data_IF_630299207175
#
_entry.id   IF_630299207175
#
_cell.length_a   1.000
_cell.length_b   1.000
_cell.length_c   1.000
_cell.angle_alpha   90.00
_cell.angle_beta   90.00
_cell.angle_gamma   90.00
#
_symmetry.space_group_name_H-M   'P 1'
#
loop_
_entity.id
_entity.type
_entity.pdbx_description
1 polymer ?
#
# COMPACT_ATOMS: atom_id res chain seq x y z
N UNK A 1 -20.18 6.33 16.00
CA UNK A 1 -19.78 4.66 15.98
C UNK A 1 -18.44 4.50 15.99
N UNK A 2 -17.18 3.55 16.83
CA UNK A 2 -16.45 4.05 16.73
C UNK A 2 -15.58 2.15 17.29
N UNK A 3 -14.45 2.13 16.90
CA UNK A 3 -13.72 0.42 17.35
C UNK A 3 -13.60 0.26 18.92
N UNK A 4 -13.43 1.58 19.43
CA UNK A 4 -13.54 1.57 20.94
C UNK A 4 -14.18 2.35 21.64
N UNK A 5 -14.11 2.33 23.27
CA UNK A 5 -15.22 2.75 24.09
C UNK A 5 -14.54 4.56 23.70
N UNK A 6 -13.07 4.42 24.46
CA UNK A 6 -12.76 5.73 24.75
C UNK A 6 -12.35 6.99 23.29
N UNK A 7 -12.77 5.91 22.14
CA UNK A 7 -12.54 6.73 20.67
C UNK A 7 -14.12 7.47 20.65
N UNK A 8 -15.35 6.43 21.11
CA UNK A 8 -16.73 6.90 21.41
C UNK A 8 -17.06 7.72 21.95
N UNK A 9 -16.33 8.36 23.23
CA UNK A 9 -16.57 8.98 24.46
C UNK A 9 -16.01 10.19 23.40
N UNK A 10 -14.93 10.40 22.91
CA UNK A 10 -14.74 11.85 22.48
C UNK A 10 -15.85 12.33 21.92
N UNK A 11 -16.50 11.62 20.18
CA UNK A 11 -17.44 11.84 20.02
C UNK A 11 -19.12 12.22 20.77
N UNK A 12 -18.89 11.41 21.66
CA UNK A 12 -20.91 11.23 22.33
C UNK A 12 -20.44 12.46 23.37
N UNK A 13 -19.82 12.59 24.55
CA UNK A 13 -19.73 13.73 25.14
C UNK A 13 -19.93 14.82 25.10
N UNK A 14 -19.66 15.50 23.34
CA UNK A 14 -19.84 16.80 23.16
C UNK A 14 -20.97 16.62 22.60
N UNK A 15 -21.50 15.60 21.78
CA UNK A 15 -23.10 15.53 21.65
C UNK A 15 -23.78 15.56 22.36
N UNK A 16 -23.79 15.20 23.86
CA UNK A 16 -24.75 14.65 24.75
C UNK A 16 -25.06 16.32 25.45
N UNK A 17 -23.38 17.05 25.71
CA UNK A 17 -23.72 18.71 26.02
C UNK A 17 -24.32 19.37 25.23
N UNK A 18 -23.88 19.33 23.89
CA UNK A 18 -24.80 20.38 22.64
C UNK A 18 -26.27 20.10 23.44
N UNK A 19 -26.57 18.50 22.85
CA UNK A 19 -28.01 18.38 23.35
C UNK A 19 -28.48 18.94 24.71
N UNK A 20 -27.63 18.81 25.67
CA UNK A 20 -28.43 19.04 26.92
C UNK A 20 -28.24 20.89 27.04
N UNK A 21 -27.29 21.51 26.63
CA UNK A 21 -27.53 22.94 26.45
C UNK A 21 -27.43 23.96 25.48
N UNK A 22 -27.14 23.39 24.35
CA UNK A 22 -27.39 23.71 22.67
C UNK A 22 -29.08 23.92 22.04
N UNK A 23 -29.54 25.09 21.93
CA UNK A 23 -30.19 25.65 21.29
C UNK A 23 -31.37 24.56 20.56
N UNK A 24 -30.70 23.17 20.35
CA UNK A 24 -31.45 21.52 19.84
C UNK A 24 -32.80 21.77 20.40
N UNK A 25 -32.47 21.39 21.91
CA UNK A 25 -33.32 20.76 23.08
C UNK A 25 -34.94 22.00 23.35
N UNK A 26 -34.54 23.19 22.47
CA UNK A 26 -35.56 24.00 22.61
C UNK A 26 -36.49 23.79 21.52
N UNK A 27 -35.39 23.33 20.43
CA UNK A 27 -35.94 23.94 18.70
C UNK A 27 -36.80 22.06 18.42
N UNK A 28 -36.34 20.96 19.31
CA UNK A 28 -36.92 19.37 18.85
C UNK A 28 -37.12 19.02 20.54
N UNK A 29 -38.37 17.90 20.05
CA UNK A 29 -38.65 17.52 21.40
C UNK A 29 -37.40 15.99 21.09
N UNK A 30 -36.58 16.53 22.23
CA UNK A 30 -35.46 15.64 22.29
C UNK A 30 -35.02 15.29 23.99
N UNK A 31 -34.80 14.53 24.59
CA UNK A 31 -34.66 13.86 26.00
C UNK A 31 -33.09 13.44 26.20
N UNK A 32 -32.08 14.24 26.40
CA UNK A 32 -30.73 13.70 26.12
C UNK A 32 -30.62 13.00 27.82
N UNK A 33 -30.63 11.58 27.58
CA UNK A 33 -30.04 10.45 28.77
C UNK A 33 -28.64 10.28 28.66
N UNK A 34 -27.81 9.84 29.90
CA UNK A 34 -26.68 9.44 29.58
C UNK A 34 -26.05 8.58 29.13
N UNK A 35 -26.63 8.01 28.32
CA UNK A 35 -26.42 6.93 27.82
C UNK A 35 -27.05 6.77 26.07
N UNK A 36 -28.30 7.14 25.78
CA UNK A 36 -28.93 8.05 24.59
C UNK A 36 -29.63 9.10 24.51
N UNK A 37 -30.11 9.83 23.76
CA UNK A 37 -30.96 10.54 23.44
C UNK A 37 -32.11 10.17 22.64
N UNK A 38 -33.30 10.53 23.49
CA UNK A 38 -34.18 9.94 23.00
C UNK A 38 -34.91 11.02 22.20
N UNK A 39 -35.66 10.85 20.93
CA UNK A 39 -36.12 11.70 19.90
C UNK A 39 -37.68 10.65 19.76
N UNK A 40 -38.26 11.60 19.14
CA UNK A 40 -40.00 11.35 18.71
C UNK A 40 -40.45 10.06 18.53
N UNK A 41 -39.52 9.69 17.93
CA UNK A 41 -39.62 7.85 16.81
C UNK A 41 -38.19 7.49 16.52
N UNK A 42 -37.87 7.06 18.20
CA UNK A 42 -36.25 6.53 18.28
C UNK A 42 -35.14 7.47 18.99
N UNK A 43 -33.93 6.54 19.19
CA UNK A 43 -33.43 7.04 19.44
C UNK A 43 -31.48 7.25 19.37
N UNK A 44 -30.78 8.28 19.60
CA UNK A 44 -29.15 8.43 19.35
C UNK A 44 -28.94 7.67 19.96
N UNK A 45 -28.30 6.92 19.56
CA UNK A 45 -27.30 6.19 21.24
C UNK A 45 -25.32 5.76 19.93
N UNK A 46 -24.28 5.90 21.30
CA UNK A 46 -23.23 4.96 20.55
C UNK A 46 -22.94 3.99 21.25
N UNK A 47 -22.32 3.48 19.67
CA UNK A 47 -22.19 1.73 19.99
C UNK A 47 -20.44 1.32 19.27
N UNK A 48 -19.64 0.50 19.61
CA UNK A 48 -18.69 -0.01 19.58
C UNK A 48 -18.23 -1.43 18.73
N UNK A 49 -17.38 -1.47 18.33
CA UNK A 49 -17.14 -2.68 17.92
C UNK A 49 -17.40 -4.18 18.45
N UNK A 50 -17.71 -4.38 19.40
CA UNK A 50 -17.90 -5.51 20.70
C UNK A 50 -19.93 -5.47 20.84
N UNK A 51 -20.31 -4.80 20.17
CA UNK A 51 -21.69 -3.99 20.61
C UNK A 51 -22.54 -4.61 18.89
N UNK A 52 -21.79 -4.23 17.98
CA UNK A 52 -22.63 -4.85 16.61
C UNK A 52 -22.47 -6.39 16.49
N UNK A 53 -22.38 -7.03 17.67
CA UNK A 53 -22.60 -8.81 17.46
C UNK A 53 -24.10 -9.25 17.81
N UNK A 54 -24.84 -8.01 18.52
CA UNK A 54 -26.05 -8.22 18.46
C UNK A 54 -27.08 -8.11 17.61
N UNK A 55 -27.48 -9.13 17.20
CA UNK A 55 -28.30 -9.39 15.87
C UNK A 55 -30.33 -8.61 16.07
N UNK A 56 -29.98 -7.69 15.51
CA UNK A 56 -31.23 -6.86 15.60
C UNK A 56 -30.65 -5.27 15.68
N UNK A 57 -29.91 -5.08 15.59
CA UNK A 57 -29.40 -3.41 15.29
C UNK A 57 -30.25 -3.02 14.36
N UNK A 58 -30.97 -1.95 13.95
CA UNK A 58 -31.62 -0.93 12.68
C UNK A 58 -31.38 -0.13 12.22
N UNK A 59 -29.94 0.84 12.30
CA UNK A 59 -29.73 2.10 12.60
C UNK A 59 -30.12 2.61 10.84
N UNK A 60 -30.97 4.09 10.97
CA UNK A 60 -31.38 4.68 9.79
C UNK A 60 -30.24 5.86 9.57
N UNK A 61 -29.17 5.79 10.53
CA UNK A 61 -28.75 6.67 10.43
C UNK A 61 -27.21 6.23 10.83
N UNK A 62 -25.99 6.48 10.43
CA UNK A 62 -24.73 6.07 11.14
C UNK A 62 -23.44 6.99 11.08
N UNK A 63 -23.21 7.73 12.17
CA UNK A 63 -21.58 8.53 12.23
C UNK A 63 -20.49 7.82 12.58
N UNK A 64 -20.01 7.65 11.25
CA UNK A 64 -18.64 6.88 11.75
C UNK A 64 -17.35 7.68 12.09
N UNK A 65 -16.92 7.45 13.27
CA UNK A 65 -15.69 8.66 13.28
C UNK A 65 -14.63 7.74 13.36
N UNK A 66 -13.18 8.63 12.94
CA UNK A 66 -11.79 8.09 12.82
C UNK A 66 -11.70 6.80 12.07
N UNK A 67 -12.88 6.51 11.01
CA UNK A 67 -12.04 5.53 10.12
C UNK A 67 -11.22 4.83 9.48
N UNK A 68 -9.79 5.88 9.66
CA UNK A 68 -8.81 5.44 9.51
C UNK A 68 -8.06 4.60 10.16
N UNK A 69 -8.88 4.43 11.75
CA UNK A 69 -8.28 3.67 12.63
C UNK A 69 -9.02 2.43 12.88
N UNK A 70 -9.63 2.18 11.74
CA UNK A 70 -10.67 0.96 11.48
C UNK A 70 -10.40 -0.34 11.06
N UNK A 71 -8.76 -0.28 11.69
CA UNK A 71 -7.83 -1.34 11.06
C UNK A 71 -8.55 -2.83 11.28
N UNK A 72 -7.95 -3.95 9.50
CA UNK A 72 -8.81 -5.80 10.66
C UNK A 72 -8.27 -6.06 12.02
N UNK A 73 -7.26 -5.65 12.41
CA UNK A 73 -7.09 -6.12 13.77
C UNK A 73 -7.67 -5.63 14.65
N UNK A 74 -8.54 -4.77 14.39
CA UNK A 74 -9.60 -3.83 15.39
C UNK A 74 -10.80 -4.02 15.47
N UNK A 75 -10.54 -5.31 14.08
CA UNK A 75 -12.59 -5.65 13.52
C UNK A 75 -12.86 -4.46 12.99
N UNK A 76 -12.52 -3.34 12.55
CA UNK A 76 -13.14 -2.10 12.14
C UNK A 76 -13.70 -2.34 10.73
N UNK A 77 -13.18 -3.27 9.59
CA UNK A 77 -13.72 -3.74 8.31
C UNK A 77 -15.72 -4.44 8.59
N UNK A 78 -15.29 -5.65 9.45
CA UNK A 78 -16.61 -5.86 9.63
C UNK A 78 -17.03 -5.46 10.62
N UNK A 79 -17.24 -4.45 11.51
CA UNK A 79 -17.75 -3.42 11.89
C UNK A 79 -18.85 -2.88 11.06
N UNK A 80 -18.22 -1.97 10.53
CA UNK A 80 -18.86 -1.46 8.69
C UNK A 80 -19.40 -1.57 7.77
N UNK A 81 -18.86 -3.22 7.60
CA UNK A 81 -19.78 -4.03 6.75
C UNK A 81 -21.48 -4.32 7.32
N UNK A 82 -21.34 -4.64 8.56
CA UNK A 82 -22.15 -5.01 9.21
C UNK A 82 -23.40 -3.63 9.49
N UNK A 83 -22.71 -2.38 9.69
CA UNK A 83 -23.66 -1.41 9.48
C UNK A 83 -24.11 -1.35 8.22
N UNK A 84 -23.38 -0.62 7.37
CA UNK A 84 -23.59 -0.88 5.86
C UNK A 84 -24.76 -2.07 5.27
N UNK A 85 -25.11 -3.10 5.71
CA UNK A 85 -25.78 -4.11 5.10
C UNK A 85 -27.18 -3.93 6.05
N UNK A 86 -27.15 -3.30 7.39
CA UNK A 86 -28.23 -2.93 8.08
C UNK A 86 -28.96 -1.43 7.45
N UNK A 87 -28.19 -0.27 7.19
CA UNK A 87 -28.04 0.31 6.63
C UNK A 87 -29.26 0.44 5.04
N UNK A 88 -29.06 -0.31 4.65
CA UNK A 88 -29.27 -0.81 3.38
C UNK A 88 -30.86 -1.52 3.13
N UNK A 89 -30.99 -2.19 4.18
CA UNK A 89 -32.03 -2.44 4.40
C UNK A 89 -33.48 -1.64 5.00
N UNK A 90 -32.97 -0.59 5.63
CA UNK A 90 -34.11 0.52 5.85
C UNK A 90 -33.60 1.88 4.77
N UNK A 91 -33.19 1.81 3.74
CA UNK A 91 -32.54 3.72 2.98
C UNK A 91 -31.57 4.18 3.61
N UNK A 92 -31.25 3.67 4.91
CA UNK A 92 -30.12 4.68 5.63
C UNK A 92 -29.35 5.31 5.04
N UNK A 93 -28.17 6.00 5.69
CA UNK A 93 -27.23 6.40 5.18
C UNK A 93 -26.51 6.52 6.26
N UNK A 94 -24.80 6.48 6.44
CA UNK A 94 -23.51 6.86 6.55
C UNK A 94 -22.49 8.37 6.54
N UNK A 95 -22.26 8.55 7.42
CA UNK A 95 -21.12 9.44 6.94
C UNK A 95 -20.15 8.80 7.62
N UNK A 96 -18.91 9.09 7.09
CA UNK A 96 -17.39 8.48 7.84
C UNK A 96 -16.44 10.12 7.89
N UNK A 97 -16.20 10.55 8.95
CA UNK A 97 -15.26 11.59 9.08
C UNK A 97 -13.97 10.50 9.62
N UNK A 98 -12.95 10.78 8.80
CA UNK A 98 -11.69 9.98 8.83
C UNK A 98 -10.58 11.59 9.14
N UNK A 99 -9.46 11.13 9.41
CA UNK A 99 -8.00 12.16 9.05
C UNK A 99 -7.87 11.00 7.66
N UNK A 100 -6.33 11.59 7.33
CA UNK A 100 -6.19 11.18 5.65
C UNK A 100 -5.71 9.26 6.32
N UNK A 101 -6.02 8.32 5.50
CA UNK A 101 -5.65 7.33 6.14
C UNK A 101 -4.06 7.18 5.37
N UNK A 102 -3.89 5.78 6.57
CA UNK A 102 -2.33 5.03 6.10
C UNK A 102 -2.69 4.22 4.73
N UNK A 103 -1.92 4.64 3.70
CA UNK A 103 -1.85 3.51 2.61
C UNK A 103 -1.13 2.02 3.11
N UNK A 104 -2.00 0.95 3.13
CA UNK A 104 -2.15 -0.31 3.51
C UNK A 104 -2.21 -0.89 4.95
N UNK A 105 -2.67 -0.01 5.01
CA UNK A 105 -3.75 -0.45 6.49
C UNK A 105 -4.53 -1.12 6.78
N UNK A 106 -5.52 -1.04 5.22
CA UNK A 106 -6.78 -2.02 4.93
C UNK A 106 -8.34 -0.98 5.70
N UNK A 107 -7.74 0.24 6.34
CA UNK A 107 -8.86 0.87 6.75
C UNK A 107 -10.03 0.90 6.29
N UNK A 108 -11.31 1.13 6.65
CA UNK A 108 -12.55 1.40 6.12
C UNK A 108 -12.22 2.82 5.64
N UNK A 109 -11.52 3.94 6.22
CA UNK A 109 -11.18 5.28 5.30
C UNK A 109 -10.96 4.94 4.12
N UNK A 110 -9.46 3.71 4.27
CA UNK A 110 -9.01 3.61 3.12
C UNK A 110 -9.99 3.47 1.92
N UNK A 111 -11.03 1.95 2.14
CA UNK A 111 -11.57 1.44 1.39
C UNK A 111 -12.80 2.68 0.85
N UNK A 112 -12.71 3.23 1.74
CA UNK A 112 -14.33 4.26 1.39
C UNK A 112 -13.51 5.33 0.01
N UNK A 113 -11.89 5.89 0.31
CA UNK A 113 -11.13 6.73 -0.44
C UNK A 113 -10.99 5.87 -1.65
N UNK A 114 -10.85 5.26 -1.66
CA UNK A 114 -11.10 3.91 -2.88
C UNK A 114 -11.59 3.69 -3.70
N UNK A 115 -12.77 3.15 -2.77
CA UNK A 115 -13.85 3.53 -3.66
C UNK A 115 -14.49 4.97 -4.40
N UNK A 116 -14.75 5.73 -4.00
CA UNK A 116 -14.85 7.38 -4.41
C UNK A 116 -13.83 7.12 -5.34
N UNK A 117 -13.03 7.03 -5.24
CA UNK A 117 -12.09 7.27 -6.22
C UNK A 117 -12.58 6.37 -7.82
N UNK A 118 -12.08 4.92 -7.69
CA UNK A 118 -12.90 3.80 -8.43
C UNK A 118 -15.04 4.84 -9.09
N UNK A 119 -14.77 4.88 -8.45
CA UNK A 119 -16.61 6.03 -8.82
C UNK A 119 -16.17 7.21 -9.75
N UNK A 120 -15.70 8.03 -9.28
CA UNK A 120 -14.69 8.98 -10.57
C UNK A 120 -14.28 8.67 -11.44
N UNK A 121 -13.59 7.48 -11.27
CA UNK A 121 -13.36 7.07 -12.87
C UNK A 121 -14.00 6.18 -13.88
N UNK A 122 -15.44 6.31 -12.89
CA UNK A 122 -16.25 5.35 -13.71
C UNK A 122 -16.41 4.01 -13.74
N UNK A 123 -15.87 3.44 -13.12
CA UNK A 123 -15.38 2.41 -12.72
C UNK A 123 -16.16 0.88 -11.96
N UNK A 124 -17.11 1.99 -11.02
CA UNK A 124 -18.43 1.34 -10.38
C UNK A 124 -19.32 1.19 -10.79
N UNK A 125 -19.79 0.17 -10.93
CA UNK A 125 -21.32 -0.31 -11.67
C UNK A 125 -22.29 0.23 -10.65
N UNK A 126 -23.32 0.84 -10.58
CA UNK A 126 -24.78 1.23 -9.66
C UNK A 126 -24.27 2.09 -8.90
N UNK A 127 -23.51 3.22 -9.78
CA UNK A 127 -23.02 4.39 -8.94
C UNK A 127 -24.45 5.33 -8.84
N UNK A 128 -25.73 5.07 -9.12
CA UNK A 128 -26.67 6.29 -8.97
C UNK A 128 -27.02 6.24 -7.23
N UNK A 129 -26.36 7.22 -6.41
CA UNK A 129 -26.33 7.51 -5.17
C UNK A 129 -25.32 7.17 -4.69
N UNK A 130 -24.15 7.12 -5.23
CA UNK A 130 -22.81 7.08 -4.88
C UNK A 130 -22.19 7.44 -3.41
N UNK A 131 -20.99 7.17 -3.26
CA UNK A 131 -19.88 8.39 -2.32
C UNK A 131 -19.64 9.42 -2.69
N UNK A 132 -19.83 10.42 -1.53
CA UNK A 132 -19.64 11.72 -1.58
C UNK A 132 -18.71 12.11 -1.09
N UNK A 133 -17.31 12.48 -1.60
CA UNK A 133 -15.70 12.37 -0.97
C UNK A 133 -15.98 14.31 -0.93
N UNK A 134 -15.56 14.47 0.30
CA UNK A 134 -15.42 15.63 0.69
C UNK A 134 -13.81 15.48 1.42
N UNK A 135 -12.72 15.91 0.38
CA UNK A 135 -11.08 15.53 1.16
C UNK A 135 -10.16 16.63 0.93
N UNK A 136 -10.04 17.66 2.07
CA UNK A 136 -8.87 18.75 1.57
C UNK A 136 -7.76 17.84 2.53
N UNK A 137 -6.77 18.40 1.57
CA UNK A 137 -5.50 17.96 1.95
C UNK A 137 -4.08 18.74 1.74
N UNK A 138 -2.99 19.41 2.73
CA UNK A 138 -2.51 20.55 2.15
C UNK A 138 -2.09 20.34 0.81
N UNK A 139 -1.72 21.28 -0.05
CA UNK A 139 -1.10 20.97 -1.57
C UNK A 139 0.19 20.08 -1.18
N UNK A 140 0.32 19.01 -2.13
CA UNK A 140 2.04 18.35 -2.21
C UNK A 140 3.20 18.90 -1.93
N UNK A 141 3.12 20.20 -2.95
CA UNK A 141 4.17 21.25 -3.03
C UNK A 141 4.24 21.82 -1.45
N UNK A 142 3.86 21.89 -0.47
CA UNK A 142 3.83 22.61 0.43
C UNK A 142 5.21 22.23 1.33
N UNK A 143 6.22 22.86 1.59
CA UNK A 143 7.37 23.22 2.16
C UNK A 143 7.34 23.29 3.59
N UNK A 144 7.17 22.20 4.19
CA UNK A 144 7.61 22.29 5.77
C UNK A 144 8.96 22.88 6.23
N UNK A 145 9.58 23.32 5.95
CA UNK A 145 11.20 23.75 5.83
C UNK A 145 10.59 25.30 6.20
N UNK A 146 9.63 25.65 4.97
CA UNK A 146 9.37 27.35 4.95
C UNK A 146 8.10 27.67 5.60
N UNK A 147 8.17 28.47 6.86
CA UNK A 147 6.81 29.05 7.24
C UNK A 147 6.14 29.96 6.62
N UNK A 148 5.82 30.12 5.68
CA UNK A 148 4.70 30.40 4.79
C UNK A 148 4.82 29.77 4.17
N UNK A 149 4.61 28.78 3.56
CA UNK A 149 4.61 27.71 2.66
C UNK A 149 4.02 26.72 3.93
N UNK A 150 4.27 26.15 5.26
CA UNK A 150 3.77 25.28 6.06
C UNK A 150 2.54 26.21 6.49
N UNK A 151 2.13 27.39 6.58
CA UNK A 151 1.02 27.93 7.22
C UNK A 151 0.28 27.81 6.07
N UNK A 152 0.42 28.58 4.95
CA UNK A 152 -0.59 28.11 4.21
C UNK A 152 -1.39 26.79 3.53
N UNK A 153 -0.54 25.60 3.82
CA UNK A 153 -0.54 24.67 3.44
C UNK A 153 -1.82 24.21 5.11
N UNK A 154 -1.09 24.56 6.11
CA UNK A 154 -1.98 24.08 7.19
C UNK A 154 -3.46 25.01 7.01
N UNK A 155 -3.67 26.45 6.55
CA UNK A 155 -4.68 26.94 6.46
C UNK A 155 -5.53 26.20 5.30
N UNK A 156 -4.93 25.99 4.65
CA UNK A 156 -6.19 25.29 3.15
C UNK A 156 -6.50 23.51 3.73
N UNK A 157 -5.75 22.82 4.41
CA UNK A 157 -6.60 21.90 5.05
C UNK A 157 -7.17 21.87 6.05
N UNK A 158 -7.16 22.75 7.27
CA UNK A 158 -7.87 23.35 8.17
C UNK A 158 -9.15 24.20 7.56
N UNK A 159 -8.94 24.76 6.35
CA UNK A 159 -10.18 25.23 5.98
C UNK A 159 -10.82 26.00 6.63
N UNK A 160 -12.27 26.22 7.01
CA UNK A 160 -13.06 27.57 7.57
C UNK A 160 -12.92 27.16 9.37
N UNK A 161 -12.35 26.27 9.54
CA UNK A 161 -11.82 25.99 10.98
C UNK A 161 -10.34 26.95 11.26
N UNK A 162 -9.54 27.19 10.03
CA UNK A 162 -8.15 27.86 10.44
C UNK A 162 -8.50 29.42 11.16
N UNK A 163 -8.29 29.92 12.01
CA UNK A 163 -8.25 30.84 12.55
C UNK A 163 -8.23 32.34 11.57
N UNK A 164 -6.92 31.75 10.81
CA UNK A 164 -7.24 32.85 9.31
C UNK A 164 -8.13 33.16 8.77
N UNK A 165 -9.06 32.39 8.33
CA UNK A 165 -10.22 32.18 7.81
C UNK A 165 -11.91 32.19 8.69
N UNK A 166 -11.24 32.76 9.97
CA UNK A 166 -12.43 33.32 10.97
C UNK A 166 -12.91 31.61 11.87
N UNK A 167 -12.22 30.63 11.37
CA UNK A 167 -12.54 29.46 12.41
C UNK A 167 -11.98 30.12 14.14
N UNK A 168 -11.60 28.74 14.47
CA UNK A 168 -11.12 28.81 15.99
C UNK A 168 -10.06 28.07 16.37
N UNK A 169 -8.99 27.54 15.38
CA UNK A 169 -7.65 26.90 15.35
C UNK A 169 -6.99 27.89 14.83
N UNK A 170 -6.22 27.67 16.09
CA UNK A 170 -4.74 28.82 15.83
C UNK A 170 -3.58 27.85 15.27
N UNK A 171 -3.05 28.29 14.19
CA UNK A 171 -2.31 27.84 13.68
C UNK A 171 -0.87 27.78 13.56
N UNK A 172 -1.00 28.78 14.62
CA UNK A 172 0.64 29.39 14.82
C UNK A 172 1.34 28.24 15.87
N UNK A 173 -0.11 27.94 16.86
CA UNK A 173 0.11 26.61 17.88
C UNK A 173 0.82 25.34 17.06
N UNK A 174 -0.05 24.88 15.48
CA UNK A 174 -0.28 24.27 15.14
C UNK A 174 1.30 23.74 14.64
N UNK A 175 2.07 25.17 14.08
CA UNK A 175 3.22 25.25 13.36
C UNK A 175 4.33 24.93 14.93
N UNK A 176 4.15 25.04 15.87
CA UNK A 176 5.31 24.91 16.65
C UNK A 176 5.22 23.50 17.34
N UNK A 177 3.77 23.12 16.87
CA UNK A 177 4.23 21.42 17.26
C UNK A 177 4.46 20.29 15.75
N UNK A 178 3.97 20.76 15.01
CA UNK A 178 4.80 20.32 13.34
C UNK A 178 6.21 20.32 13.54
N UNK A 179 6.80 21.63 13.97
CA UNK A 179 8.84 21.62 14.07
C UNK A 179 8.96 21.05 15.46
N UNK A 180 8.26 20.05 16.49
CA UNK A 180 8.85 19.85 17.68
C UNK A 180 9.80 19.00 17.58
N UNK A 181 10.79 18.79 17.96
CA UNK A 181 12.45 17.85 17.46
C UNK A 181 11.41 16.10 17.87
N UNK A 182 10.61 15.91 18.55
CA UNK A 182 10.22 14.86 19.06
C UNK A 182 8.90 14.53 18.05
N UNK A 183 8.54 15.45 17.19
CA UNK A 183 7.44 15.02 16.24
C UNK A 183 7.93 14.71 14.87
N UNK A 184 7.35 13.10 14.93
CA UNK A 184 7.73 12.41 13.52
C UNK A 184 7.39 13.42 12.57
N UNK A 185 8.14 13.94 11.13
CA UNK A 185 7.55 14.30 10.19
C UNK A 185 6.35 13.78 9.30
N UNK A 186 6.54 12.20 9.38
CA UNK A 186 5.06 11.22 8.59
C UNK A 186 4.19 11.72 9.44
N UNK A 187 3.91 11.58 10.61
CA UNK A 187 3.09 12.25 11.47
C UNK A 187 2.22 13.48 11.45
N UNK A 188 3.40 14.31 11.09
CA UNK A 188 3.23 15.69 11.18
C UNK A 188 2.20 15.93 10.27
N UNK A 189 2.62 15.24 9.24
CA UNK A 189 2.45 15.32 7.19
C UNK A 189 0.43 14.92 7.81
N UNK A 190 0.29 13.94 8.64
CA UNK A 190 -0.27 12.54 8.37
C UNK A 190 -1.97 13.56 9.07
N UNK A 191 -1.09 13.75 10.27
CA UNK A 191 -2.41 14.71 11.27
C UNK A 191 -2.77 15.94 11.01
N UNK A 192 -1.51 17.05 10.61
CA UNK A 192 -1.72 18.47 10.71
C UNK A 192 -2.38 19.13 8.73
N UNK A 193 -1.77 17.94 8.16
CA UNK A 193 -1.69 18.44 6.51
C UNK A 193 -2.44 17.51 6.25
N UNK A 194 -2.67 16.67 7.00
CA UNK A 194 -4.24 15.48 6.37
C UNK A 194 -3.98 14.94 5.45
N UNK A 195 -2.52 14.91 4.72
CA UNK A 195 -1.72 14.46 3.77
C UNK A 195 -1.73 12.95 4.02
N UNK A 196 -1.93 12.34 2.81
CA UNK A 196 -1.92 10.62 2.89
C UNK A 196 -0.07 10.71 2.69
N UNK A 197 -0.23 9.84 3.67
CA UNK A 197 1.25 9.27 3.94
C UNK A 197 1.53 8.40 4.23
N UNK A 198 2.58 7.71 3.83
CA UNK A 198 3.35 6.24 3.54
C UNK A 198 3.72 6.19 4.61
N UNK A 199 3.30 4.88 5.74
CA UNK A 199 3.85 4.77 7.07
C UNK A 199 5.24 4.83 7.44
N UNK A 200 5.94 5.29 8.09
CA UNK A 200 7.57 5.30 8.81
C UNK A 200 8.33 3.58 8.49
N UNK A 201 7.26 2.92 8.17
CA UNK A 201 7.85 1.53 7.45
C UNK A 201 7.83 1.36 6.46
N UNK A 202 7.47 2.13 5.08
CA UNK A 202 7.77 1.72 3.93
C UNK A 202 9.03 1.73 3.30
N UNK A 203 9.12 0.56 2.56
CA UNK A 203 10.01 0.30 1.88
C UNK A 203 10.93 1.61 0.83
N UNK A 204 9.72 2.05 0.44
CA UNK A 204 9.86 3.13 -0.84
C UNK A 204 8.38 4.04 -0.37
N UNK A 205 8.83 5.52 -0.81
CA UNK A 205 7.72 6.08 -0.80
C UNK A 205 7.33 6.72 -2.28
N UNK A 206 6.23 6.96 -2.40
CA UNK A 206 5.35 6.99 -3.65
C UNK A 206 5.95 8.07 -4.76
N UNK A 207 6.99 9.12 -4.88
CA UNK A 207 7.24 10.10 -5.02
C UNK A 207 8.57 9.84 -5.28
N UNK A 208 9.60 8.65 -4.79
CA UNK A 208 10.71 7.88 -4.82
C UNK A 208 10.46 6.88 -6.05
N UNK A 209 9.46 6.31 -6.22
CA UNK A 209 8.68 5.16 -7.01
C UNK A 209 8.49 5.63 -8.12
N UNK A 210 7.61 6.93 -8.56
CA UNK A 210 7.21 7.50 -9.27
C UNK A 210 8.28 8.82 -9.96
N UNK A 211 8.71 9.15 -9.51
CA UNK A 211 10.37 10.36 -10.33
C UNK A 211 11.29 8.23 -11.37
N UNK A 212 11.15 7.47 -10.90
CA UNK A 212 11.64 6.14 -11.82
C UNK A 212 11.18 5.66 -12.68
N UNK A 213 9.84 5.95 -13.30
CA UNK A 213 8.95 5.50 -14.28
C UNK A 213 9.23 5.90 -15.73
N UNK A 214 10.03 5.09 -16.30
CA UNK A 214 9.85 5.28 -17.41
C UNK A 214 9.46 5.10 -18.87
N UNK A 215 7.58 4.74 -18.48
CA UNK A 215 7.26 3.94 -19.48
C UNK A 215 7.14 3.85 -20.77
N UNK A 216 7.90 4.94 -21.10
CA UNK A 216 8.22 5.02 -23.37
C UNK A 216 10.06 3.86 -23.24
N UNK A 217 10.63 3.29 -22.23
CA UNK A 217 11.56 2.71 -22.19
C UNK A 217 11.51 1.15 -22.92
N UNK A 218 11.87 0.96 -23.41
CA UNK A 218 11.98 -0.77 -24.08
C UNK A 218 13.27 -1.08 -23.90
N UNK A 219 13.44 -2.52 -23.60
CA UNK A 219 14.26 -3.47 -23.84
C UNK A 219 14.11 -4.44 -24.97
N UNK A 220 15.48 -4.40 -25.97
CA UNK A 220 15.10 -4.66 -26.99
C UNK A 220 15.47 -6.10 -27.13
N UNK A 221 15.13 -7.09 -28.08
CA UNK A 221 15.56 -7.84 -28.42
C UNK A 221 17.00 -8.25 -28.36
N UNK A 222 17.39 -9.22 -28.04
CA UNK A 222 19.25 -9.88 -27.89
C UNK A 222 19.78 -8.78 -26.97
N UNK A 223 19.34 -7.48 -26.10
CA UNK A 223 19.68 -7.51 -25.09
C UNK A 223 20.42 -8.00 -23.96
N UNK A 224 21.43 -7.84 -23.10
CA UNK A 224 21.98 -8.82 -22.07
C UNK A 224 20.98 -8.02 -20.48
N UNK A 225 20.34 -9.01 -20.31
CA UNK A 225 18.98 -9.00 -18.86
C UNK A 225 19.35 -9.93 -18.48
N UNK A 226 18.84 -9.67 -16.82
CA UNK A 226 18.87 -11.02 -15.64
C UNK A 226 17.55 -10.64 -15.13
N UNK A 227 17.40 -11.85 -14.91
CA UNK A 227 15.89 -12.03 -14.80
C UNK A 227 15.77 -12.88 -12.82
N UNK A 228 14.81 -12.28 -11.94
CA UNK A 228 14.34 -12.57 -11.18
C UNK A 228 13.05 -13.15 -11.42
N UNK A 229 13.04 -14.08 -9.85
CA UNK A 229 11.42 -14.73 -9.87
C UNK A 229 11.45 -14.96 -8.40
N UNK A 230 9.90 -14.87 -8.05
CA UNK A 230 9.40 -15.00 -6.89
C UNK A 230 8.17 -15.48 -7.16
N UNK A 231 7.88 -16.89 -6.48
CA UNK A 231 6.49 -18.16 -6.54
C UNK A 231 5.92 -18.66 -5.91
N UNK A 232 4.58 -17.93 -5.27
CA UNK A 232 3.68 -18.73 -4.79
C UNK A 232 3.24 -20.06 -5.15
N UNK A 233 2.67 -20.66 -4.20
CA UNK A 233 1.81 -21.86 -4.37
C UNK A 233 0.06 -21.48 -3.63
N UNK A 234 -1.01 -21.80 -4.47
CA UNK A 234 -2.01 -21.54 -4.39
C UNK A 234 -2.38 -22.25 -2.57
N UNK A 235 -2.86 -21.34 -1.73
CA UNK A 235 -3.34 -22.27 -0.65
C UNK A 235 -4.55 -22.69 -0.42
N UNK A 236 -4.80 -24.00 -0.26
CA UNK A 236 -6.37 -24.13 0.35
C UNK A 236 -7.45 -23.41 1.13
N UNK A 237 -6.63 -22.56 1.79
CA UNK A 237 -7.75 -21.58 2.54
C UNK A 237 -6.63 -20.11 2.78
N UNK A 238 -7.24 -19.04 1.86
CA UNK A 238 -6.72 -17.66 2.40
C UNK A 238 -6.43 -16.91 1.09
N UNK A 239 -5.36 -16.11 1.25
CA UNK A 239 -5.13 -15.07 0.12
C UNK A 239 -3.84 -15.75 -0.62
N UNK A 240 -4.03 -16.29 -1.81
CA UNK A 240 -2.56 -16.78 -2.71
C UNK A 240 -1.73 -15.75 -2.54
N UNK A 241 -0.45 -15.65 -2.75
CA UNK A 241 0.80 -14.74 -2.95
C UNK A 241 0.80 -14.61 -4.21
N UNK A 242 1.35 -13.82 -4.80
CA UNK A 242 1.36 -13.87 -6.76
C UNK A 242 2.60 -14.55 -6.76
N UNK A 243 2.76 -14.48 -7.84
CA UNK A 243 4.15 -15.27 -8.70
C UNK A 243 4.48 -14.19 -9.79
N UNK A 244 5.61 -13.87 -9.67
CA UNK A 244 6.63 -12.61 -10.56
C UNK A 244 7.76 -12.94 -11.04
N UNK A 245 7.76 -12.11 -12.37
CA UNK A 245 8.96 -12.34 -13.09
C UNK A 245 9.59 -10.93 -13.13
N UNK A 246 10.27 -10.67 -13.34
CA UNK A 246 11.19 -9.30 -12.93
C UNK A 246 12.03 -9.68 -14.16
N UNK A 247 12.53 -8.78 -15.25
CA UNK A 247 14.19 -8.16 -16.18
C UNK A 247 14.39 -7.16 -15.67
N UNK A 248 15.44 -7.10 -15.48
CA UNK A 248 16.83 -6.14 -15.40
C UNK A 248 17.72 -6.06 -16.92
N UNK A 249 18.16 -5.01 -17.30
CA UNK A 249 18.53 -4.51 -18.51
C UNK A 249 19.98 -4.34 -17.78
N UNK A 250 20.78 -4.81 -18.10
CA UNK A 250 22.31 -4.81 -17.33
C UNK A 250 22.90 -3.84 -17.70
N UNK A 251 23.32 -3.02 -18.65
CA UNK A 251 23.95 -1.45 -18.91
C UNK A 251 23.41 -0.81 -18.09
N UNK A 252 22.29 -0.50 -17.45
CA UNK A 252 21.73 0.66 -16.93
C UNK A 252 20.89 0.08 -15.80
N UNK A 253 20.43 -0.75 -16.02
CA UNK A 253 19.27 -1.38 -14.47
C UNK A 253 18.16 -1.21 -15.06
N UNK A 254 17.63 -0.24 -15.83
CA UNK A 254 16.18 -0.45 -16.40
C UNK A 254 15.08 -1.71 -15.59
N UNK A 255 14.37 -1.67 -15.01
CA UNK A 255 13.49 -2.94 -14.49
C UNK A 255 12.27 -3.50 -15.27
N UNK A 256 12.05 -4.15 -15.80
CA UNK A 256 10.66 -4.00 -16.03
C UNK A 256 10.26 -5.57 -15.93
N UNK A 257 8.30 -5.76 -15.99
CA UNK A 257 7.71 -6.90 -15.75
C UNK A 257 7.47 -7.64 -17.04
N UNK A 258 7.69 -9.06 -16.39
CA UNK A 258 7.73 -9.52 -17.75
C UNK A 258 6.39 -10.45 -17.46
N UNK A 259 5.97 -10.65 -16.32
CA UNK A 259 4.99 -11.68 -15.68
C UNK A 259 4.85 -11.57 -14.14
N UNK A 260 3.09 -11.29 -13.82
CA UNK A 260 2.90 -11.23 -12.53
C UNK A 260 1.50 -12.09 -12.63
N UNK A 261 1.18 -13.06 -11.99
CA UNK A 261 0.17 -14.01 -11.66
C UNK A 261 -0.36 -13.72 -10.60
N UNK A 262 -1.48 -12.95 -10.13
CA UNK A 262 -2.37 -13.22 -9.13
C UNK A 262 -3.59 -13.42 -9.11
N UNK A 263 -4.07 -13.84 -7.73
CA UNK A 263 -5.60 -14.26 -7.51
C UNK A 263 -6.42 -12.98 -7.78
N UNK A 264 -6.93 -12.77 -8.43
CA UNK A 264 -8.49 -12.10 -8.56
C UNK A 264 -9.09 -11.83 -7.58
N UNK A 265 -9.66 -10.62 -7.72
CA UNK A 265 -10.81 -10.32 -6.72
C UNK A 265 -11.92 -11.08 -6.79
N UNK A 266 -12.66 -11.51 -5.51
CA UNK A 266 -13.99 -12.25 -6.19
C UNK A 266 -14.43 -13.33 -6.36
N UNK A 267 -15.66 -13.93 -7.20
CA UNK A 267 -15.99 -15.16 -7.44
C UNK A 267 -14.47 -15.36 -8.09
N UNK A 268 -14.00 -15.07 -9.09
CA UNK A 268 -13.73 -15.32 -10.04
C UNK A 268 -12.06 -15.83 -9.47
N UNK A 269 -11.93 -15.30 -8.22
CA UNK A 269 -10.56 -16.05 -7.44
C UNK A 269 -10.84 -17.44 -6.85
N UNK A 270 -12.51 -17.80 -6.55
CA UNK A 270 -12.65 -19.03 -5.65
C UNK A 270 -11.89 -20.06 -6.52
N UNK A 271 -10.77 -20.98 -5.55
CA UNK A 271 -10.27 -21.86 -6.55
C UNK A 271 -9.05 -21.76 -7.47
N UNK A 272 -8.99 -20.24 -7.58
CA UNK A 272 -7.77 -19.97 -9.16
C UNK A 272 -6.35 -20.53 -8.04
N UNK A 273 -5.89 -21.08 -9.29
CA UNK A 273 -4.12 -21.52 -9.04
C UNK A 273 -3.24 -21.02 -10.15
N UNK A 274 -1.85 -20.93 -9.65
CA UNK A 274 -1.47 -20.39 -10.55
C UNK A 274 -1.10 -20.87 -11.49
N UNK A 275 -0.98 -20.31 -13.03
CA UNK A 275 -0.82 -20.73 -14.14
C UNK A 275 0.23 -21.35 -14.05
N UNK A 276 0.97 -22.22 -13.96
CA UNK A 276 1.98 -22.70 -13.90
C UNK A 276 3.10 -23.05 -15.53
N UNK A 277 1.94 -23.50 -16.13
CA UNK A 277 2.11 -23.44 -17.65
C UNK A 277 2.48 -22.03 -18.05
N UNK A 278 1.82 -21.04 -18.43
CA UNK A 278 1.96 -19.62 -18.41
C UNK A 278 3.05 -19.23 -18.28
N UNK A 279 3.58 -19.01 -16.61
CA UNK A 279 4.89 -19.00 -16.17
C UNK A 279 6.08 -19.63 -16.72
N UNK A 280 6.20 -20.86 -16.91
CA UNK A 280 6.89 -21.82 -17.07
C UNK A 280 7.28 -21.09 -19.22
N UNK A 281 6.18 -20.92 -19.76
CA UNK A 281 6.01 -19.94 -21.11
C UNK A 281 7.09 -19.13 -21.28
N UNK A 282 6.40 -17.59 -20.01
CA UNK A 282 7.33 -16.61 -20.29
C UNK A 282 8.78 -16.82 -20.08
N UNK A 283 9.41 -17.48 -18.86
CA UNK A 283 10.45 -17.73 -18.30
C UNK A 283 11.85 -18.37 -20.23
N UNK A 284 10.55 -19.06 -20.55
CA UNK A 284 11.37 -19.63 -22.17
C UNK A 284 11.08 -18.66 -22.88
N UNK A 285 10.30 -17.84 -23.02
CA UNK A 285 9.95 -16.23 -23.93
C UNK A 285 11.14 -15.59 -23.45
N UNK A 286 11.40 -15.40 -22.44
CA UNK A 286 12.99 -14.86 -21.98
C UNK A 286 13.84 -14.52 -22.10
N UNK A 287 14.12 -16.39 -22.29
CA UNK A 287 15.62 -16.65 -22.62
C UNK A 287 15.81 -16.93 -24.08
N UNK A 288 14.19 -16.99 -24.92
CA UNK A 288 14.77 -16.43 -26.34
C UNK A 288 14.83 -15.19 -27.11
N UNK A 289 14.10 -14.14 -26.33
CA UNK A 289 14.07 -12.87 -27.02
C UNK A 289 15.16 -12.13 -26.54
N UNK A 290 15.57 -12.53 -25.12
CA UNK A 290 16.74 -11.64 -24.96
C UNK A 290 18.59 -12.18 -24.12
N UNK A 291 19.50 -11.58 -24.30
CA UNK A 291 20.31 -12.40 -23.95
C UNK A 291 20.68 -12.45 -22.04
N UNK A 292 20.06 -13.46 -21.79
CA UNK A 292 20.01 -13.64 -20.10
C UNK A 292 21.03 -14.38 -19.49
N UNK A 293 22.09 -13.67 -18.98
CA UNK A 293 23.56 -13.37 -18.43
C UNK A 293 23.49 -13.57 -16.65
N UNK A 294 22.07 -14.14 -16.31
CA UNK A 294 22.05 -13.98 -14.87
C UNK A 294 20.36 -14.50 -14.39
N UNK A 295 19.82 -15.60 -13.86
CA UNK A 295 18.49 -15.52 -13.39
C UNK A 295 18.43 -16.29 -12.08
N UNK A 296 18.08 -15.64 -10.77
CA UNK A 296 18.00 -15.53 -9.61
C UNK A 296 16.44 -15.70 -9.11
N UNK A 297 15.99 -17.41 -8.67
CA UNK A 297 14.77 -17.51 -8.02
C UNK A 297 14.56 -17.78 -6.80
N UNK A 298 13.77 -17.51 -5.93
CA UNK A 298 13.53 -18.34 -5.13
C UNK A 298 13.01 -19.13 -5.18
N UNK A 299 13.44 -20.33 -4.66
CA UNK A 299 12.95 -21.48 -4.96
C UNK A 299 11.71 -21.93 -3.69
N UNK A 300 11.62 -21.38 -2.71
CA UNK A 300 10.28 -21.82 -2.03
C UNK A 300 8.93 -22.06 -2.78
N UNK A 301 8.56 -22.84 -2.36
CA UNK A 301 7.38 -23.96 -3.30
C UNK A 301 7.85 -24.15 -4.54
N UNK A 302 8.40 -23.93 -5.43
CA UNK A 302 9.01 -23.84 -6.97
C UNK A 302 10.02 -25.07 -6.86
N UNK A 303 10.75 -25.51 -6.04
CA UNK A 303 11.45 -26.46 -5.82
C UNK A 303 12.05 -27.42 -7.19
N UNK A 304 11.43 -28.05 -7.38
CA UNK A 304 10.79 -28.56 -8.84
C UNK A 304 11.61 -27.80 -9.80
N UNK A 305 10.64 -26.74 -10.13
CA UNK A 305 10.94 -26.28 -11.37
C UNK A 305 12.10 -25.12 -11.19
N UNK A 306 12.71 -24.70 -10.23
CA UNK A 306 14.46 -24.18 -10.18
C UNK A 306 15.06 -25.10 -10.50
N UNK A 307 15.42 -26.14 -10.32
CA UNK A 307 16.08 -27.41 -10.27
C UNK A 307 15.58 -27.63 -11.76
N UNK A 308 14.89 -27.33 -12.59
CA UNK A 308 14.46 -27.77 -14.26
C UNK A 308 14.95 -26.70 -14.68
N UNK A 309 15.02 -25.36 -14.26
CA UNK A 309 15.55 -24.40 -15.03
C UNK A 309 17.25 -23.88 -15.14
N UNK A 310 17.86 -24.64 -13.74
CA UNK A 310 19.20 -25.07 -13.16
C UNK A 310 19.78 -26.25 -14.37
N UNK A 311 19.00 -26.94 -14.70
CA UNK A 311 19.68 -27.87 -15.79
C UNK A 311 19.68 -27.22 -17.13
N UNK A 312 18.77 -26.18 -17.44
CA UNK A 312 17.84 -26.23 -18.70
C UNK A 312 19.35 -25.26 -19.03
N UNK A 313 18.81 -24.23 -18.28
CA UNK A 313 19.65 -22.61 -18.58
C UNK A 313 20.60 -22.68 -17.82
N UNK A 314 21.50 -23.16 -16.52
CA UNK A 314 22.48 -22.78 -15.82
C UNK A 314 23.62 -22.97 -16.33
N UNK A 315 23.92 -24.01 -17.52
CA UNK A 315 25.34 -23.82 -18.05
C UNK A 315 25.33 -22.47 -19.19
N UNK A 316 24.40 -22.05 -19.34
CA UNK A 316 24.81 -21.00 -20.29
C UNK A 316 24.81 -19.33 -19.58
N UNK A 317 24.23 -19.17 -18.08
CA UNK A 317 24.61 -18.52 -17.79
C UNK A 317 25.87 -17.95 -17.00
N UNK A 318 26.18 -16.74 -17.24
CA UNK A 318 27.61 -15.85 -17.16
C UNK A 318 27.68 -15.49 -15.29
N UNK A 319 26.73 -15.32 -14.86
CA UNK A 319 26.52 -14.94 -13.38
C UNK A 319 25.57 -16.16 -12.85
N UNK A 320 26.16 -16.69 -11.97
CA UNK A 320 25.30 -18.07 -11.08
C UNK A 320 25.37 -17.27 -9.56
N UNK A 321 23.98 -17.79 -8.57
CA UNK A 321 23.77 -17.46 -7.69
C UNK A 321 24.52 -18.32 -6.43
N UNK A 322 25.55 -19.49 -7.06
CA UNK A 322 26.22 -20.47 -6.04
C UNK A 322 26.62 -20.83 -6.99
N UNK A 323 27.85 -21.81 -6.49
CA UNK A 323 28.83 -22.54 -8.05
C UNK A 323 27.73 -23.94 -8.32
N UNK A 324 27.17 -24.27 -7.18
CA UNK A 324 26.21 -25.88 -7.63
C UNK A 324 25.08 -25.19 -8.09
N UNK A 325 24.30 -24.46 -7.35
CA UNK A 325 22.85 -23.73 -7.90
C UNK A 325 23.22 -22.25 -8.24
N UNK A 326 23.34 -22.62 -9.69
CA UNK A 326 23.19 -21.41 -10.69
C UNK A 326 21.68 -19.96 -10.67
N UNK A 327 20.50 -20.70 -10.26
CA UNK A 327 19.86 -20.30 -10.40
C UNK A 327 19.25 -19.83 -9.12
N UNK A 328 18.92 -21.36 -7.83
CA UNK A 328 18.78 -21.01 -6.71
C UNK A 328 19.10 -19.82 -5.95
N UNK A 329 18.07 -18.82 -5.76
CA UNK A 329 18.57 -17.88 -4.78
C UNK A 329 17.94 -17.77 -3.27
N UNK A 330 17.58 -18.33 -2.18
CA UNK A 330 16.55 -17.87 -1.47
C UNK A 330 16.46 -16.63 -0.47
N UNK A 331 15.06 -16.30 -0.61
CA UNK A 331 14.78 -14.89 0.24
C UNK A 331 14.88 -15.31 1.88
N UNK A 332 15.19 -16.63 2.39
CA UNK A 332 14.23 -16.36 3.50
C UNK A 332 15.79 -17.89 4.22
N UNK A 333 15.94 -17.70 5.43
CA UNK A 333 16.73 -18.72 6.33
C UNK A 333 17.99 -18.14 6.46
N UNK A 334 19.11 -19.33 6.78
CA UNK A 334 20.30 -18.14 7.07
C UNK A 334 21.44 -17.48 6.44
N UNK A 335 20.63 -16.71 5.34
CA UNK A 335 21.28 -15.53 4.45
C UNK A 335 21.02 -14.64 4.48
N UNK A 336 20.64 -14.07 5.82
CA UNK A 336 19.83 -12.62 6.10
C UNK A 336 20.97 -11.70 5.70
N UNK A 337 22.07 -11.47 5.78
CA UNK A 337 23.26 -10.88 5.58
C UNK A 337 22.99 -10.21 3.69
N UNK A 338 22.87 -11.56 2.82
CA UNK A 338 22.73 -11.39 1.54
C UNK A 338 21.84 -11.19 1.30
N UNK A 339 20.76 -11.19 1.72
CA UNK A 339 18.93 -10.58 1.26
C UNK A 339 19.07 -8.89 2.15
N UNK A 340 19.46 -8.93 2.87
CA UNK A 340 19.82 -7.13 3.59
C UNK A 340 20.41 -6.54 2.30
N UNK A 341 21.75 -7.03 2.12
CA UNK A 341 22.49 -6.46 0.70
C UNK A 341 21.43 -6.20 -0.11
N UNK A 342 21.22 -7.21 -0.84
CA UNK A 342 20.48 -6.91 -2.26
C UNK A 342 19.16 -5.96 -1.95
N UNK A 343 18.58 -6.05 -1.13
CA UNK A 343 17.52 -5.05 -0.41
C UNK A 343 17.81 -4.01 -0.55
N UNK A 344 18.97 -3.25 0.54
CA UNK A 344 19.29 -1.70 0.15
C UNK A 344 20.26 -1.62 -0.87
N UNK A 345 20.72 -2.33 -1.27
CA UNK A 345 21.17 -2.08 -2.99
C UNK A 345 19.70 -1.62 -3.67
N UNK A 346 19.43 -2.27 -4.20
CA UNK A 346 18.40 -2.18 -4.83
C UNK A 346 17.39 -0.34 -4.48
N UNK A 347 17.42 -0.51 -2.89
CA UNK A 347 16.79 0.90 -2.45
C UNK A 347 17.58 2.24 -2.58
N UNK A 348 18.29 2.12 -2.40
CA UNK A 348 19.54 2.94 -2.98
C UNK A 348 19.89 3.14 -4.30
N UNK A 349 19.42 2.36 -5.45
CA UNK A 349 19.76 2.71 -6.73
C UNK A 349 18.48 3.41 -7.12
N UNK A 350 17.44 3.34 -6.61
CA UNK A 350 16.02 3.94 -6.42
C UNK A 350 16.11 5.35 -6.02
N UNK A 351 16.52 5.33 -4.86
CA UNK A 351 16.43 6.74 -4.12
C UNK A 351 17.09 7.59 -4.78
N UNK A 352 18.75 6.92 -5.21
CA UNK A 352 19.73 7.60 -5.91
C UNK A 352 19.82 8.24 -7.53
N UNK A 353 18.36 7.50 -7.85
CA UNK A 353 18.13 7.80 -9.18
C UNK A 353 18.86 7.40 -10.28
N UNK A 354 19.56 6.02 -9.75
CA UNK A 354 20.74 5.24 -10.62
C UNK A 354 19.92 4.00 -11.70
N UNK A 355 18.73 3.82 -11.40
CA UNK A 355 17.74 3.02 -12.71
C UNK A 355 16.21 3.85 -12.59
N UNK A 356 15.42 3.13 -13.72
CA UNK A 356 14.58 3.31 -14.02
C UNK A 356 13.34 1.97 -14.13
N UNK A 357 12.37 2.33 -14.19
CA UNK A 357 11.20 0.76 -14.65
C UNK A 357 10.32 1.11 -15.81
N UNK A 358 9.62 0.10 -16.17
CA UNK A 358 8.73 0.67 -17.02
C UNK A 358 7.72 1.01 -16.62
N UNK A 359 7.48 1.73 -15.64
CA UNK A 359 5.63 2.17 -15.03
C UNK A 359 4.72 0.92 -15.08
N UNK A 360 4.99 0.13 -15.10
CA UNK A 360 3.84 -0.80 -14.87
C UNK A 360 2.99 -0.69 -13.61
N UNK A 361 1.74 -0.63 -13.46
CA UNK A 361 0.98 -0.12 -12.55
C UNK A 361 1.28 -1.62 -11.55
N UNK A 362 1.62 -2.86 -12.37
CA UNK A 362 1.36 -4.02 -10.86
C UNK A 362 3.20 -3.85 -10.02
N UNK A 363 4.02 -3.34 -11.04
CA UNK A 363 5.29 -3.72 -10.18
C UNK A 363 5.14 -2.20 -9.51
N UNK A 364 4.56 -1.02 -9.77
CA UNK A 364 4.52 -0.35 -8.82
C UNK A 364 4.03 -0.46 -7.84
N UNK A 365 2.80 -0.82 -7.35
CA UNK A 365 1.79 -1.34 -6.31
C UNK A 365 2.62 -2.24 -5.39
N UNK A 366 3.64 -3.47 -5.45
CA UNK A 366 4.33 -4.14 -5.18
C UNK A 366 5.58 -3.41 -4.69
N UNK A 367 6.00 -2.61 -5.09
CA UNK A 367 6.94 -1.39 -4.33
C UNK A 367 6.12 -0.98 -3.25
N UNK A 368 5.59 -0.15 -3.83
CA UNK A 368 4.48 0.54 -2.54
C UNK A 368 4.20 -0.07 -1.72
N UNK A 369 4.03 -1.27 -1.79
CA UNK A 369 3.38 -2.24 -0.58
C UNK A 369 4.46 -2.87 -0.04
N UNK A 370 5.50 -2.74 -0.24
CA UNK A 370 6.73 -3.53 0.95
C UNK A 370 7.10 -2.88 2.13
N UNK A 371 6.90 -3.01 3.38
CA UNK A 371 7.47 -2.54 4.25
C UNK A 371 9.19 -2.73 4.87
N UNK A 372 9.41 -2.29 5.46
CA UNK A 372 10.66 -2.65 6.30
C UNK A 372 10.52 -2.98 7.35
N UNK A 373 11.54 -4.43 7.37
CA UNK A 373 11.74 -5.37 8.59
C UNK A 373 12.83 -5.27 8.51
N UNK A 374 13.24 -4.50 10.06
CA UNK A 374 14.48 -4.37 10.82
C UNK A 374 14.76 -5.74 10.99
N UNK A 375 16.02 -6.30 10.99
CA UNK A 375 16.94 -7.33 11.65
C UNK A 375 17.81 -7.38 12.68
N UNK A 376 18.63 -8.11 13.08
CA UNK A 376 20.02 -8.07 13.52
C UNK A 376 20.97 -7.93 12.39
N UNK A 377 20.74 -8.16 11.24
CA UNK A 377 21.77 -7.78 10.10
C UNK A 377 21.36 -6.36 9.27
N UNK A 378 20.24 -5.55 9.55
CA UNK A 378 19.94 -4.81 8.94
C UNK A 378 18.11 -4.66 8.28
N UNK A 379 17.91 -4.08 6.86
CA UNK A 379 16.43 -4.05 6.66
C UNK A 379 16.62 -5.17 5.67
N UNK A 380 15.42 -5.78 5.56
CA UNK A 380 14.89 -6.08 4.58
C UNK A 380 13.51 -6.20 4.14
N UNK A 381 12.72 -6.71 3.28
CA UNK A 381 11.26 -6.35 3.21
C UNK A 381 10.51 -7.55 3.39
N UNK A 382 8.97 -7.27 3.97
CA UNK A 382 8.02 -8.32 3.87
C UNK A 382 6.23 -7.19 3.79
N UNK A 383 5.46 -8.10 4.25
CA UNK A 383 4.42 -7.54 3.37
C UNK A 383 4.03 -6.68 5.26
N UNK A 384 3.29 -5.90 4.69
CA UNK A 384 2.73 -5.39 6.63
C UNK A 384 1.89 -6.52 7.48
N UNK A 385 1.42 -7.76 7.83
CA UNK A 385 1.56 -8.61 8.32
C UNK A 385 1.48 -10.00 7.61
N UNK A 386 1.78 -11.13 7.61
CA UNK A 386 1.67 -12.24 7.01
C UNK A 386 0.24 -12.56 6.10
N UNK A 387 -1.06 -12.33 6.68
CA UNK A 387 -2.06 -12.53 6.09
C UNK A 387 -2.64 -11.35 5.15
N UNK A 388 -1.91 -10.32 4.99
CA UNK A 388 -2.14 -9.32 4.11
C UNK A 388 -2.68 -9.46 2.78
N UNK A 389 -3.36 -9.15 2.00
CA UNK A 389 -3.50 -8.97 0.41
C UNK A 389 -2.85 -8.75 -0.30
N UNK A 390 -2.18 -7.73 0.45
CA UNK A 390 -0.83 -6.69 -0.20
C UNK A 390 0.26 -7.42 -0.85
N UNK A 391 0.25 -8.00 -2.08
CA UNK A 391 1.21 -8.21 -2.70
C UNK A 391 2.54 -7.34 -2.75
N UNK A 392 4.02 -8.46 -2.73
CA UNK A 392 5.34 -7.84 -2.52
C UNK A 392 6.08 -8.28 -3.79
N UNK A 393 5.10 -9.81 -4.29
CA UNK A 393 6.34 -10.81 -4.84
C UNK A 393 7.06 -10.04 -5.83
N UNK A 394 6.41 -9.30 -6.85
CA UNK A 394 7.07 -8.22 -7.67
C UNK A 394 8.20 -7.58 -7.28
N UNK A 395 8.07 -6.88 -6.05
CA UNK A 395 9.35 -6.25 -5.50
C UNK A 395 10.28 -7.30 -5.24
N UNK A 396 10.10 -8.13 -4.50
CA UNK A 396 10.88 -9.26 -4.11
C UNK A 396 11.54 -10.42 -5.39
N UNK A 397 11.02 -10.46 -6.43
CA UNK A 397 11.64 -10.43 -8.03
C UNK A 397 12.27 -9.14 -9.07
N UNK A 398 11.83 -8.32 -8.23
CA UNK A 398 12.72 -7.02 -8.73
C UNK A 398 14.26 -7.11 -8.27
N UNK A 399 14.16 -7.15 -6.75
CA UNK A 399 15.62 -7.30 -5.63
C UNK A 399 16.38 -8.18 -6.78
N UNK A 400 15.75 -9.61 -6.79
CA UNK A 400 16.47 -10.77 -7.17
C UNK A 400 16.68 -10.25 -8.48
N UNK A 401 16.32 -9.93 -9.49
CA UNK A 401 16.87 -9.03 -10.77
C UNK A 401 17.65 -8.33 -10.73
N UNK A 402 17.78 -7.03 -9.94
CA UNK A 402 18.67 -6.52 -9.54
C UNK A 402 19.90 -6.72 -9.14
N UNK A 403 19.91 -7.91 -8.61
CA UNK A 403 21.04 -8.49 -7.32
C UNK A 403 21.75 -9.30 -8.17
N UNK A 404 20.99 -10.09 -9.46
CA UNK A 404 21.80 -10.81 -10.96
C UNK A 404 22.68 -10.00 -11.58
N UNK A 405 22.07 -8.36 -11.59
CA UNK A 405 22.72 -7.57 -12.53
C UNK A 405 24.16 -7.36 -12.07
N UNK A 406 23.75 -6.77 -10.96
CA UNK A 406 24.69 -6.20 -10.11
C UNK A 406 26.05 -7.02 -9.84
N UNK A 407 25.83 -8.68 -9.84
CA UNK A 407 26.91 -9.38 -10.06
C UNK A 407 27.23 -9.81 -11.32
N UNK A 408 26.56 -9.45 -12.38
CA UNK A 408 26.83 -9.23 -14.07
C UNK A 408 27.74 -7.64 -13.66
N UNK A 409 27.17 -6.77 -13.46
CA UNK A 409 28.51 -5.36 -13.81
C UNK A 409 29.80 -5.93 -13.04
N UNK A 410 29.91 -6.45 -11.90
CA UNK A 410 31.18 -6.32 -10.81
C UNK A 410 31.58 -7.62 -12.20
N UNK A 411 31.18 -8.46 -12.28
CA UNK A 411 31.64 -9.46 -13.49
C UNK A 411 32.33 -8.62 -14.83
N UNK A 412 32.30 -7.21 -15.47
CA UNK A 412 32.21 -6.48 -16.26
C UNK A 412 31.72 -6.69 -17.25
N UNK A 413 30.40 -7.32 -17.13
CA UNK A 413 28.91 -7.22 -18.83
C UNK A 413 28.49 -5.79 -18.54
N UNK A 414 27.51 -5.38 -19.53
CA UNK A 414 27.02 -4.10 -19.83
C UNK A 414 27.90 -2.99 -20.20
N UNK A 415 29.10 -2.90 -20.54
CA UNK A 415 29.92 -2.00 -20.69
C UNK A 415 29.70 -2.25 -21.96
N UNK A 416 29.72 -0.71 -23.00
CA UNK A 416 29.19 -1.24 -24.33
C UNK A 416 30.96 -1.09 -24.37
N UNK A 417 31.46 -2.04 -25.24
CA UNK A 417 32.76 -2.34 -25.95
C UNK A 417 32.60 -1.48 -26.72
N UNK A 418 32.77 -0.10 -26.80
CA UNK A 418 33.30 0.74 -27.73
C UNK A 418 33.83 0.29 -29.14
N UNK A 419 33.37 0.17 -30.01
CA UNK A 419 33.42 -0.55 -31.16
C UNK A 419 34.82 0.96 -31.54
N UNK A 420 36.04 0.57 -31.73
CA UNK A 420 37.28 1.20 -32.07
C UNK A 420 37.38 0.57 -33.08
N UNK A 421 36.99 1.22 -34.37
CA UNK A 421 36.76 1.68 -35.41
C UNK A 421 38.12 1.86 -36.10
N UNK A 422 39.13 1.19 -36.41
CA UNK A 422 40.32 1.49 -36.99
C UNK A 422 40.17 2.05 -38.30
#
# INVERSE_FOLDING_TARGET
>A
VAVSEDQTSNTWDPLLDMARHGPVIDAYDIDPMDTYVAVPRGRIEYTTSSAVSREGFRPVFAAMDQTESWVPSLGGPALAAGIRRNLAKVGGLSVEAPNAHVPGADSVAEKSFEAARKQAEGKLRGADGGILLDHREAPPDTDPSDRESLLAGLAYAYGESAGVNGGWIDLERILQEYWDPDTDPQDARHYYLNQVTHTTDSWLSQPEVAARAAPGEQVRFGEQITLGFDGSRSRARGVTDATALVGCRVSDGHLFLLGCWEQPDGPAGKDWQVPVAEVLATVREAFELYEVVGFFADPAKWEGHVTAWEAEYGPGLEVKASRDHPIEWWMTGGRSVKIVRATERLHNAIVDGEITYDGSGVLTRHLLNARRRTSSTGIQIAKEHPTSSRKIDAAIAAILAFEARSQAVAAGLGDEVGAWTL
#
